data_IF_497959291377
#
_entry.id   IF_497959291377
#
_cell.length_a   1.000
_cell.length_b   1.000
_cell.length_c   1.000
_cell.angle_alpha   90.00
_cell.angle_beta   90.00
_cell.angle_gamma   90.00
#
_symmetry.space_group_name_H-M   'P 1'
#
loop_
_entity.id
_entity.type
_entity.pdbx_description
1 polymer ?
#
# COMPACT_ATOMS: atom_id res chain seq x y z
N UNK A 1 -30.45 6.71 4.28
CA UNK A 1 -28.87 7.10 3.90
C UNK A 1 -28.40 7.43 2.99
N UNK A 2 -27.40 7.85 2.17
CA UNK A 2 -26.85 8.45 0.73
C UNK A 2 -25.87 7.28 0.99
N UNK A 3 -26.22 6.12 -0.06
CA UNK A 3 -24.63 5.13 -0.62
C UNK A 3 -23.75 5.58 -0.67
N UNK A 4 -22.23 5.66 0.41
CA UNK A 4 -21.49 6.21 -0.23
C UNK A 4 -20.54 5.55 -1.32
N UNK A 5 -20.02 6.53 -2.20
CA UNK A 5 -19.33 5.97 -3.16
C UNK A 5 -18.57 4.97 -3.31
N UNK A 6 -18.06 4.12 -4.23
CA UNK A 6 -17.23 3.45 -3.72
C UNK A 6 -15.75 4.28 -4.41
N UNK A 7 -15.35 3.73 -3.19
CA UNK A 7 -13.48 4.53 -2.64
C UNK A 7 -12.45 3.66 -2.96
N UNK A 8 -11.40 3.66 -3.98
CA UNK A 8 -10.75 2.71 -4.89
C UNK A 8 -9.54 3.30 -4.23
N UNK A 9 -9.10 4.47 -3.90
CA UNK A 9 -8.20 4.77 -3.95
C UNK A 9 -7.89 4.37 -1.73
N UNK A 10 -8.50 4.91 -1.07
CA UNK A 10 -8.28 5.53 0.29
C UNK A 10 -7.59 3.94 0.72
N UNK A 11 -8.41 3.04 0.78
CA UNK A 11 -8.10 1.52 1.43
C UNK A 11 -6.98 0.71 1.38
N UNK A 12 -6.59 1.00 -0.05
CA UNK A 12 -5.02 0.59 -0.52
C UNK A 12 -4.08 1.80 -0.08
N UNK A 13 -4.08 2.79 -0.36
CA UNK A 13 -3.26 3.80 0.43
C UNK A 13 -3.18 3.98 1.88
N UNK A 14 -3.96 3.39 2.85
CA UNK A 14 -4.14 3.37 4.14
C UNK A 14 -2.84 2.17 4.66
N UNK A 15 -3.15 1.26 3.38
CA UNK A 15 -2.00 0.04 3.76
C UNK A 15 -0.42 0.66 3.74
N UNK A 16 -0.56 1.13 2.17
CA UNK A 16 0.82 1.63 2.29
C UNK A 16 1.39 2.48 2.85
N UNK A 17 0.72 3.61 3.61
CA UNK A 17 0.92 4.46 4.82
C UNK A 17 1.31 3.54 6.17
N UNK A 18 0.71 2.05 6.00
CA UNK A 18 0.76 1.43 7.45
C UNK A 18 2.54 0.72 7.09
N UNK A 19 2.50 0.95 6.06
CA UNK A 19 3.96 -0.24 5.27
C UNK A 19 4.98 0.94 5.39
N UNK A 20 4.71 2.09 4.77
CA UNK A 20 6.06 3.29 5.04
C UNK A 20 6.35 3.67 6.11
N UNK A 21 4.99 3.81 7.21
CA UNK A 21 5.79 4.69 8.63
C UNK A 21 6.18 3.30 9.17
N UNK A 22 6.37 1.92 8.93
CA UNK A 22 6.77 0.90 9.68
C UNK A 22 8.04 0.67 9.13
N UNK A 23 8.44 0.88 8.05
CA UNK A 23 9.76 0.86 7.23
C UNK A 23 10.41 2.23 8.10
N UNK A 24 9.67 3.03 7.98
CA UNK A 24 10.59 4.76 8.25
C UNK A 24 10.99 4.40 9.85
N UNK A 25 10.06 3.77 10.59
CA UNK A 25 11.04 3.61 11.90
C UNK A 25 11.30 2.44 12.18
N UNK A 26 11.39 1.00 11.80
CA UNK A 26 12.59 0.05 11.42
C UNK A 26 13.52 0.71 11.45
N UNK A 27 13.91 1.80 10.03
CA UNK A 27 14.88 2.54 9.40
C UNK A 27 15.79 3.16 10.79
N UNK A 28 14.68 4.00 11.63
CA UNK A 28 15.15 4.93 12.79
C UNK A 28 15.70 3.99 13.50
N UNK A 29 15.05 3.47 13.74
CA UNK A 29 15.89 2.41 15.21
C UNK A 29 17.25 1.17 14.82
N UNK A 30 17.47 0.95 13.81
CA UNK A 30 18.11 -0.08 13.12
C UNK A 30 19.59 0.41 13.60
N UNK A 31 20.16 -0.79 13.97
CA UNK A 31 21.76 -0.59 14.38
C UNK A 31 22.60 -1.10 13.32
N UNK A 32 23.03 -0.24 12.34
CA UNK A 32 23.74 -0.83 11.25
C UNK A 32 25.31 -1.02 11.27
N UNK A 33 25.77 -1.50 12.97
CA UNK A 33 26.82 -2.29 13.43
C UNK A 33 26.61 -3.35 13.25
N UNK A 34 25.60 -3.91 14.01
CA UNK A 34 25.01 -5.69 13.87
C UNK A 34 23.89 -5.42 12.43
N UNK A 35 25.31 -6.81 11.85
CA UNK A 35 24.73 -7.35 10.38
C UNK A 35 23.54 -8.17 10.49
N UNK A 36 22.73 -8.56 11.44
CA UNK A 36 21.28 -8.92 11.44
C UNK A 36 20.75 -7.74 11.22
N UNK A 37 20.74 -7.12 11.70
CA UNK A 37 19.68 -5.90 12.13
C UNK A 37 19.25 -5.43 10.75
N UNK A 38 20.74 -4.79 10.67
CA UNK A 38 21.22 -4.18 8.82
C UNK A 38 19.86 -4.91 7.86
N UNK A 39 20.73 -5.86 7.56
CA UNK A 39 19.86 -7.17 7.00
C UNK A 39 18.29 -7.15 7.27
N UNK A 40 17.78 -7.09 7.94
CA UNK A 40 16.61 -7.16 8.24
C UNK A 40 15.83 -6.00 8.08
N UNK A 41 16.00 -5.12 8.33
CA UNK A 41 15.65 -3.43 7.81
C UNK A 41 16.21 -3.44 6.58
N UNK A 42 16.98 -3.68 5.94
CA UNK A 42 16.93 -4.09 4.37
C UNK A 42 16.09 -4.81 3.90
N UNK A 43 15.76 -5.61 4.23
CA UNK A 43 14.91 -6.67 3.69
C UNK A 43 13.24 -5.98 3.58
N UNK A 44 13.08 -5.16 4.83
CA UNK A 44 11.27 -4.82 5.26
C UNK A 44 11.58 -3.55 4.35
N UNK A 45 13.02 -2.70 3.40
CA UNK A 45 13.17 -1.61 2.61
C UNK A 45 12.87 -2.26 1.04
N UNK A 46 13.26 -3.35 0.71
CA UNK A 46 12.84 -3.86 0.21
C UNK A 46 11.70 -4.23 -0.78
N UNK A 47 11.01 -4.88 0.31
CA UNK A 47 9.68 -4.92 0.60
C UNK A 47 8.48 -4.29 0.49
N UNK A 48 8.72 -3.15 1.08
CA UNK A 48 8.26 -1.78 0.87
C UNK A 48 8.15 -1.26 -0.58
N UNK A 49 9.87 -0.79 -1.49
CA UNK A 49 9.34 -0.38 -2.77
C UNK A 49 8.70 -1.20 -3.71
N UNK A 50 9.13 -2.89 -3.57
CA UNK A 50 8.21 -3.72 -4.01
C UNK A 50 7.06 -3.73 -4.33
N UNK A 51 6.36 -3.18 -2.95
CA UNK A 51 4.51 -2.86 -2.72
C UNK A 51 4.63 -1.90 -3.65
N UNK A 52 5.30 -0.65 -3.54
CA UNK A 52 4.79 0.57 -4.02
C UNK A 52 4.83 0.85 -5.92
N UNK A 53 6.16 -0.53 -6.11
CA UNK A 53 6.00 -0.18 -7.41
C UNK A 53 4.71 -1.33 -8.18
N UNK A 54 4.52 -2.16 -7.70
CA UNK A 54 3.15 -3.31 -7.87
C UNK A 54 1.92 -2.07 -7.75
N UNK A 55 1.80 -1.43 -6.86
CA UNK A 55 0.53 -0.13 -6.76
C UNK A 55 0.45 0.60 -7.74
N UNK A 56 1.81 1.49 -8.42
CA UNK A 56 1.79 2.30 -9.22
C UNK A 56 1.56 1.37 -10.41
N UNK A 57 2.00 0.22 -11.28
CA UNK A 57 1.62 -1.01 -12.22
C UNK A 57 0.05 -0.78 -12.50
N UNK A 58 -0.42 -1.23 -10.92
CA UNK A 58 -2.40 -1.15 -10.86
C UNK A 58 -2.66 0.16 -10.92
N UNK A 59 -2.04 1.17 -10.66
CA UNK A 59 -3.07 2.40 -11.43
C UNK A 59 -2.74 2.48 -12.74
N UNK A 60 -1.87 2.82 -13.44
CA UNK A 60 -1.25 2.82 -14.62
C UNK A 60 -1.93 1.65 -15.76
N UNK A 61 -2.20 0.59 -15.21
CA UNK A 61 -2.88 -0.49 -15.94
C UNK A 61 -4.28 -0.47 -15.80
N UNK A 62 -5.03 -0.14 -14.86
CA UNK A 62 -6.35 -0.37 -14.18
C UNK A 62 -7.18 0.59 -14.24
N UNK A 63 -6.63 1.97 -13.59
CA UNK A 63 -7.44 3.03 -13.25
C UNK A 63 -7.05 4.40 -14.44
N UNK A 64 -6.35 4.47 -14.08
CA UNK A 64 -5.86 5.92 -15.20
C UNK A 64 -6.08 5.94 -16.79
N UNK A 65 -5.85 4.31 -17.35
CA UNK A 65 -6.25 4.37 -18.43
C UNK A 65 -8.01 4.84 -18.79
N UNK A 66 -8.70 4.12 -17.86
CA UNK A 66 -9.86 4.24 -17.86
C UNK A 66 -10.38 6.34 -17.49
N UNK A 67 -10.16 6.31 -16.53
CA UNK A 67 -9.92 8.06 -16.08
C UNK A 67 -9.28 8.81 -17.68
N UNK A 68 -8.41 8.65 -18.19
CA UNK A 68 -7.92 9.15 -19.21
C UNK A 68 -8.95 9.22 -20.31
N UNK A 69 -9.69 8.22 -20.63
CA UNK A 69 -10.52 8.52 -21.82
C UNK A 69 -12.07 9.11 -21.50
N UNK A 70 -11.74 9.49 -19.94
CA UNK A 70 -13.37 10.19 -20.04
C UNK A 70 -12.84 11.25 -19.54
N UNK A 71 -11.91 11.93 -18.52
CA UNK A 71 -11.07 13.14 -18.27
C UNK A 71 -9.78 13.35 -18.88
N UNK A 72 -9.65 13.46 -20.44
CA UNK A 72 -8.19 13.92 -21.12
C UNK A 72 -7.34 14.62 -20.81
N UNK A 73 -6.08 14.72 -20.35
CA UNK A 73 -4.91 15.21 -19.95
C UNK A 73 -4.92 15.22 -18.20
N UNK A 74 -6.08 14.87 -17.73
CA UNK A 74 -5.89 14.21 -16.46
C UNK A 74 -4.66 13.69 -15.84
N UNK A 75 -4.32 12.71 -16.55
CA UNK A 75 -3.22 11.51 -15.73
C UNK A 75 -1.83 11.97 -15.84
N UNK A 76 -1.69 12.91 -16.67
CA UNK A 76 0.08 13.28 -17.36
C UNK A 76 1.14 13.37 -15.85
N UNK A 77 0.34 14.23 -14.84
CA UNK A 77 1.25 14.50 -13.89
C UNK A 77 1.28 13.38 -13.26
N UNK A 78 0.40 12.78 -13.06
CA UNK A 78 0.48 11.20 -11.92
C UNK A 78 1.48 10.19 -12.60
N UNK A 79 1.55 9.96 -14.21
CA UNK A 79 2.69 8.93 -14.51
C UNK A 79 3.76 9.82 -14.51
N UNK A 80 3.99 11.30 -14.41
CA UNK A 80 5.40 11.97 -14.06
C UNK A 80 5.78 11.26 -12.75
N UNK A 81 4.87 11.67 -11.60
CA UNK A 81 5.14 10.95 -10.83
C UNK A 81 5.73 9.99 -10.33
N UNK A 82 5.05 9.10 -10.79
CA UNK A 82 5.03 7.46 -11.01
C UNK A 82 6.91 7.08 -11.27
N UNK A 83 7.12 8.04 -12.38
CA UNK A 83 8.42 7.61 -13.14
C UNK A 83 9.69 8.79 -12.46
N UNK A 84 9.14 9.44 -11.73
CA UNK A 84 10.18 9.97 -10.88
C UNK A 84 10.54 9.18 -9.43
N UNK A 85 9.28 8.71 -9.00
CA UNK A 85 9.35 8.02 -7.62
C UNK A 85 10.09 6.40 -8.28
N UNK A 86 10.05 5.76 -9.46
CA UNK A 86 11.34 4.40 -10.08
C UNK A 86 12.40 5.16 -10.13
N UNK A 87 12.97 6.43 -10.32
CA UNK A 87 14.03 6.91 -9.31
C UNK A 87 14.57 6.92 -8.31
N UNK A 88 13.54 7.09 -7.90
CA UNK A 88 13.67 7.22 -5.79
C UNK A 88 14.12 5.72 -5.49
N UNK A 89 13.66 4.61 -6.37
CA UNK A 89 13.23 3.58 -5.43
C UNK A 89 14.59 3.23 -6.15
N UNK A 90 15.26 3.13 -7.53
CA UNK A 90 16.13 2.95 -7.57
C UNK A 90 17.88 3.47 -7.17
N UNK A 91 17.77 4.73 -6.29
CA UNK A 91 18.23 5.19 -5.86
C UNK A 91 18.91 4.76 -4.27
N UNK A 92 17.58 4.37 -3.60
CA UNK A 92 17.17 3.37 -2.39
C UNK A 92 17.62 1.97 -2.32
N UNK A 93 17.48 1.46 -3.46
CA UNK A 93 18.04 -0.18 -3.92
C UNK A 93 19.41 -0.06 -3.48
N UNK A 94 20.03 0.81 -4.30
CA UNK A 94 21.62 0.98 -4.71
C UNK A 94 22.08 1.53 -3.37
N UNK A 95 21.50 2.17 -2.49
CA UNK A 95 21.99 2.90 -1.54
C UNK A 95 22.17 1.51 -0.28
N UNK A 96 20.91 0.54 -0.29
CA UNK A 96 20.32 -0.50 0.32
C UNK A 96 21.62 -1.46 -0.19
N UNK A 97 22.33 -2.05 -1.38
CA UNK A 97 23.32 -2.69 -1.78
C UNK A 97 24.30 -2.50 -1.63
N UNK A 98 24.50 -0.99 -1.71
CA UNK A 98 25.67 -0.40 -0.69
C UNK A 98 25.95 -0.88 0.52
N UNK A 99 25.31 -0.72 1.84
CA UNK A 99 25.37 -0.95 2.77
C UNK A 99 25.38 -2.25 3.50
N UNK A 100 25.09 -3.11 2.67
CA UNK A 100 24.71 -4.45 2.89
C UNK A 100 26.18 -5.35 2.75
N UNK A 101 26.93 -4.88 1.94
CA UNK A 101 28.57 -5.02 1.28
C UNK A 101 29.48 -3.89 1.92
N UNK A 102 28.84 -3.36 2.88
CA UNK A 102 29.78 -2.61 3.79
C UNK A 102 30.25 -2.68 5.50
N UNK A 103 31.23 -2.21 5.82
CA UNK A 103 31.29 -2.69 7.19
C UNK A 103 31.92 -1.62 7.96
N UNK A 104 31.92 -1.93 9.57
CA UNK A 104 32.29 -0.79 10.47
C UNK A 104 31.80 0.59 10.30
N UNK A 105 32.29 1.94 10.36
CA UNK A 105 31.58 3.20 10.34
C UNK A 105 31.16 3.65 8.94
N UNK A 106 31.55 2.59 7.98
CA UNK A 106 30.81 2.94 6.31
C UNK A 106 29.57 2.32 6.18
N UNK A 107 29.23 1.34 6.70
CA UNK A 107 27.77 0.61 7.13
C UNK A 107 26.93 1.71 8.22
N UNK A 108 27.07 1.83 9.05
CA UNK A 108 26.68 3.07 9.70
C UNK A 108 26.36 4.49 8.82
N UNK A 109 27.15 4.98 7.96
CA UNK A 109 27.28 6.10 7.63
C UNK A 109 25.94 5.69 6.27
N UNK A 110 25.80 4.71 5.77
CA UNK A 110 24.96 4.12 4.62
C UNK A 110 23.84 4.10 5.22
N UNK A 111 23.41 3.68 6.48
CA UNK A 111 22.40 3.34 7.13
C UNK A 111 21.64 4.76 7.12
N UNK A 112 22.35 5.62 8.00
CA UNK A 112 22.32 7.47 8.15
C UNK A 112 21.85 7.54 6.68
N UNK A 113 22.52 7.71 5.68
CA UNK A 113 21.69 8.15 4.38
C UNK A 113 19.98 7.68 3.54
N UNK A 114 20.14 5.83 3.77
CA UNK A 114 19.18 5.54 3.70
C UNK A 114 18.81 5.98 4.83
N UNK A 115 18.45 5.74 5.87
CA UNK A 115 17.04 6.57 6.66
C UNK A 115 16.43 8.05 6.03
N UNK A 116 17.49 8.85 6.21
CA UNK A 116 17.32 10.30 5.47
C UNK A 116 16.28 10.54 3.87
N UNK A 117 17.65 9.29 3.56
CA UNK A 117 16.73 9.32 1.55
C UNK A 117 15.03 9.18 1.41
N UNK A 118 15.00 7.48 2.66
CA UNK A 118 13.58 7.26 2.85
C UNK A 118 12.66 7.83 2.98
N UNK A 119 12.68 8.93 4.55
CA UNK A 119 12.00 9.47 4.92
C UNK A 119 11.78 10.76 3.89
N UNK A 120 12.99 11.04 3.60
CA UNK A 120 12.21 12.13 2.46
C UNK A 120 11.40 11.89 1.30
N UNK A 121 12.16 10.78 0.87
CA UNK A 121 10.56 10.04 0.20
C UNK A 121 9.04 10.05 0.61
N UNK A 122 9.19 9.00 1.34
CA UNK A 122 7.64 9.02 2.22
C UNK A 122 6.89 10.83 2.22
N UNK A 123 8.30 11.26 2.54
CA UNK A 123 7.18 13.17 2.67
C UNK A 123 6.76 13.24 1.30
N UNK A 124 7.41 13.06 0.33
CA UNK A 124 7.08 13.60 -0.91
C UNK A 124 5.72 12.43 -1.49
N UNK A 125 5.95 11.20 -1.45
CA UNK A 125 4.97 10.43 -1.76
C UNK A 125 3.42 10.47 -1.12
N UNK A 126 3.30 11.02 -0.02
CA UNK A 126 2.59 11.35 0.84
C UNK A 126 1.63 12.26 0.15
N UNK A 127 2.66 13.25 -0.11
CA UNK A 127 1.86 14.52 -1.63
C UNK A 127 1.10 14.03 -2.48
N UNK A 128 1.58 12.83 -2.99
CA UNK A 128 1.17 12.30 -4.56
C UNK A 128 -0.14 11.35 -4.04
N UNK A 129 0.18 10.36 -2.93
CA UNK A 129 -1.42 9.88 -2.51
C UNK A 129 -2.34 10.85 -2.03
N UNK A 130 -2.73 11.90 -1.36
CA UNK A 130 -3.62 12.68 -1.36
C UNK A 130 -4.20 13.23 -2.79
N UNK A 131 -3.39 13.72 -3.48
CA UNK A 131 -4.30 14.37 -5.13
C UNK A 131 -5.00 13.12 -5.42
N UNK A 132 -4.44 11.93 -5.28
CA UNK A 132 -5.12 10.71 -5.98
C UNK A 132 -6.45 10.46 -5.11
N UNK A 133 -6.35 10.58 -3.95
CA UNK A 133 -7.18 9.99 -2.98
C UNK A 133 -8.64 11.31 -3.06
N UNK A 134 -8.43 12.57 -3.26
CA UNK A 134 -8.85 13.98 -4.00
C UNK A 134 -9.55 14.15 -4.94
N UNK A 135 -8.18 14.18 -5.76
CA UNK A 135 -8.44 14.76 -7.66
C UNK A 135 -9.05 13.61 -8.50
N UNK A 136 -8.42 12.45 -8.21
CA UNK A 136 -8.50 11.27 -9.32
C UNK A 136 -9.89 10.52 -8.48
N UNK A 137 -9.94 10.39 -7.46
CA UNK A 137 -11.23 9.80 -6.33
C UNK A 137 -12.56 10.22 -6.83
N UNK A 138 -12.22 11.92 -6.71
CA UNK A 138 -13.51 13.06 -7.30
C UNK A 138 -13.25 12.42 -8.93
N UNK A 139 -12.71 12.29 -9.62
CA UNK A 139 -12.54 12.21 -10.81
C UNK A 139 -13.11 11.21 -11.15
N UNK A 140 -13.15 10.13 -10.77
CA UNK A 140 -13.59 8.67 -10.75
C UNK A 140 -15.09 8.86 -10.46
N UNK A 141 -15.37 9.37 -8.94
CA UNK A 141 -17.03 9.72 -9.09
C UNK A 141 -17.85 10.19 -9.67
N UNK A 142 -17.15 11.93 -10.54
CA UNK A 142 -17.81 12.26 -11.93
C UNK A 142 -18.18 11.67 -13.07
N UNK A 143 -17.25 10.77 -13.26
CA UNK A 143 -17.32 9.80 -14.64
C UNK A 143 -17.90 8.62 -14.44
N UNK A 144 -17.85 8.18 -13.83
CA UNK A 144 -18.29 6.87 -13.78
C UNK A 144 -19.55 6.21 -12.76
N UNK A 145 -20.33 5.62 -13.25
CA UNK A 145 -21.37 5.01 -12.56
C UNK A 145 -20.64 4.05 -11.01
N UNK A 146 -21.69 3.76 -9.76
CA UNK A 146 -21.42 3.18 -8.73
C UNK A 146 -20.84 1.34 -9.14
N UNK A 147 -21.80 0.65 -10.21
CA UNK A 147 -21.56 -0.02 -11.07
C UNK A 147 -20.45 -0.40 -11.96
N UNK A 148 -19.85 0.75 -12.26
CA UNK A 148 -18.87 0.75 -13.19
C UNK A 148 -17.06 1.01 -12.11
N UNK A 149 -17.81 1.81 -11.12
CA UNK A 149 -16.39 1.48 -9.82
C UNK A 149 -16.30 0.39 -9.09
N UNK A 150 -17.58 -0.45 -8.60
CA UNK A 150 -17.50 -1.86 -8.21
C UNK A 150 -17.06 -2.57 -9.27
N UNK A 151 -17.13 -2.45 -10.61
CA UNK A 151 -16.20 -3.58 -11.99
C UNK A 151 -14.79 -3.21 -11.99
N UNK A 152 -14.22 -1.94 -12.01
CA UNK A 152 -12.85 -1.35 -11.65
C UNK A 152 -12.35 -1.93 -10.32
N UNK A 153 -12.85 -1.90 -9.07
CA UNK A 153 -12.49 -2.08 -7.98
C UNK A 153 -12.55 -3.87 -7.92
N UNK A 154 -13.40 -5.19 -8.63
CA UNK A 154 -13.11 -6.09 -8.64
C UNK A 154 -12.11 -6.51 -10.05
N UNK A 155 -11.61 -6.16 -11.26
CA UNK A 155 -10.94 -6.08 -12.20
C UNK A 155 -9.48 -5.66 -11.24
N UNK A 156 -9.05 -4.68 -10.53
CA UNK A 156 -7.88 -4.42 -9.58
C UNK A 156 -8.05 -5.67 -9.02
N UNK A 157 -8.85 -6.39 -7.81
CA UNK A 157 -8.66 -7.20 -6.96
C UNK A 157 -8.41 -8.58 -7.81
N UNK A 158 -8.85 -8.62 -9.41
CA UNK A 158 -8.54 -10.06 -9.81
C UNK A 158 -7.22 -9.93 -10.54
N UNK A 159 -6.44 -8.68 -10.96
CA UNK A 159 -5.46 -9.21 -11.21
C UNK A 159 -3.94 -8.84 -9.94
N UNK A 160 -4.57 -9.08 -8.84
CA UNK A 160 -3.60 -9.07 -7.40
C UNK A 160 -2.99 -10.75 -8.31
N UNK A 161 -1.49 -10.93 -8.17
CA UNK A 161 -0.98 -12.17 -8.10
C UNK A 161 -0.99 -13.01 -7.24
N UNK A 162 -1.84 -14.47 -7.55
CA UNK A 162 -2.11 -15.47 -5.81
C UNK A 162 -1.14 -15.75 -4.77
N UNK A 163 -0.10 -15.10 -5.31
CA UNK A 163 1.28 -15.50 -4.42
C UNK A 163 1.28 -14.02 -3.61
N UNK A 164 1.05 -13.13 -3.93
CA UNK A 164 0.65 -11.35 -3.71
C UNK A 164 -0.34 -11.30 -2.84
N UNK A 165 -1.58 -11.99 -2.67
CA UNK A 165 -2.74 -11.57 -2.15
C UNK A 165 -2.44 -11.76 -0.65
N UNK A 166 -2.22 -12.78 -0.19
CA UNK A 166 -2.12 -12.58 1.47
C UNK A 166 -1.13 -11.65 1.88
N UNK A 167 -0.07 -10.66 1.04
CA UNK A 167 0.60 -9.75 1.81
C UNK A 167 -0.22 -8.57 1.61
N UNK A 168 -1.32 -8.75 0.28
CA UNK A 168 -2.15 -7.54 0.16
C UNK A 168 -3.25 -7.17 1.41
N UNK A 169 -4.02 -8.53 1.50
CA UNK A 169 -4.62 -8.25 2.43
C UNK A 169 -4.44 -8.58 3.98
N UNK A 170 -3.23 -8.89 4.36
CA UNK A 170 -3.19 -9.05 5.60
C UNK A 170 -2.49 -7.22 5.68
N UNK A 171 -1.80 -6.13 4.56
CA UNK A 171 -1.49 -5.21 4.84
C UNK A 171 -2.86 -4.44 4.87
N UNK A 172 -4.19 -4.75 4.21
CA UNK A 172 -5.30 -4.13 4.16
C UNK A 172 -5.87 -3.90 5.61
N UNK A 173 -5.69 -5.46 6.42
CA UNK A 173 -6.54 -5.42 7.51
C UNK A 173 -5.68 -5.18 8.73
N UNK A 174 -4.18 -5.06 8.62
CA UNK A 174 -3.41 -3.70 9.25
C UNK A 174 -4.01 -2.05 9.72
N UNK A 175 -4.37 -2.03 8.34
CA UNK A 175 -4.69 -0.51 7.90
C UNK A 175 -5.99 0.06 8.02
N UNK A 176 -6.99 -1.11 8.16
CA UNK A 176 -8.37 -0.42 8.05
C UNK A 176 -8.75 -0.54 9.55
N UNK A 177 -9.84 0.85 9.85
CA UNK A 177 -10.66 0.95 10.89
C UNK A 177 -12.08 0.03 11.22
N UNK A 178 -12.56 -0.59 12.00
CA UNK A 178 -13.11 -1.67 12.20
C UNK A 178 -14.37 -1.29 11.60
N UNK A 179 -15.23 -0.52 11.32
CA UNK A 179 -16.23 0.17 10.18
C UNK A 179 -15.74 -0.48 8.28
N UNK A 180 -14.63 0.12 8.01
CA UNK A 180 -14.30 -0.48 6.89
C UNK A 180 -14.04 -2.12 6.83
N UNK A 181 -13.41 -2.19 7.68
CA UNK A 181 -12.90 -3.62 7.96
C UNK A 181 -14.12 -4.59 7.93
N UNK A 182 -14.95 -4.30 8.39
CA UNK A 182 -16.66 -5.08 8.84
C UNK A 182 -17.26 -4.64 7.91
N UNK A 183 -17.03 -3.49 6.63
CA UNK A 183 -17.69 -3.65 5.41
C UNK A 183 -17.07 -4.38 4.50
N UNK A 184 -15.46 -5.01 4.41
CA UNK A 184 -14.71 -5.33 3.90
C UNK A 184 -15.29 -6.87 3.21
N UNK A 185 -15.00 -7.23 5.00
CA UNK A 185 -15.06 -9.21 5.41
C UNK A 185 -16.36 -8.99 5.52
N UNK A 186 -17.65 -8.25 5.26
CA UNK A 186 -18.86 -9.16 5.45
C UNK A 186 -19.35 -8.75 3.76
N UNK A 187 -18.78 -8.43 2.85
CA UNK A 187 -18.81 -8.90 1.54
C UNK A 187 -18.07 -9.57 0.92
N UNK A 188 -16.96 -9.74 2.06
CA UNK A 188 -16.65 -11.10 1.68
C UNK A 188 -17.26 -12.11 1.94
N UNK A 189 -17.91 -11.93 3.39
CA UNK A 189 -18.36 -13.51 3.68
C UNK A 189 -19.70 -13.62 2.87
N UNK A 190 -20.45 -12.88 2.40
CA UNK A 190 -21.24 -13.15 1.17
C UNK A 190 -21.29 -13.50 -0.25
N UNK A 191 -20.14 -13.54 -0.71
CA UNK A 191 -19.40 -13.99 -1.96
C UNK A 191 -18.10 -15.00 -2.25
N UNK A 192 -17.43 -14.89 -1.15
CA UNK A 192 -16.50 -16.05 -0.82
C UNK A 192 -16.40 -17.18 -0.28
N UNK A 193 -16.21 -18.62 -1.06
CA UNK A 193 -16.18 -19.64 0.04
C UNK A 193 -15.83 -19.44 1.66
N UNK A 194 -16.42 -20.37 2.08
CA UNK A 194 -16.63 -20.48 3.86
C UNK A 194 -14.98 -20.60 4.02
N UNK A 195 -14.15 -21.01 3.60
CA UNK A 195 -12.98 -21.54 3.84
C UNK A 195 -11.72 -20.31 3.42
N UNK A 196 -12.23 -19.79 2.65
CA UNK A 196 -11.40 -18.47 1.94
C UNK A 196 -11.49 -17.67 3.31
N UNK A 197 -12.68 -17.11 3.56
CA UNK A 197 -13.55 -16.27 4.38
C UNK A 197 -12.86 -16.45 5.85
N UNK A 198 -12.39 -17.76 6.43
CA UNK A 198 -12.23 -18.47 7.67
C UNK A 198 -10.25 -17.70 7.42
N UNK A 199 -10.03 -18.30 6.38
CA UNK A 199 -8.34 -17.61 6.30
C UNK A 199 -8.01 -16.10 6.20
N UNK A 200 -9.01 -15.64 5.30
CA UNK A 200 -9.00 -13.84 5.95
C UNK A 200 -8.87 -13.59 7.40
N UNK A 201 -9.93 -13.89 8.07
CA UNK A 201 -10.19 -13.80 9.27
C UNK A 201 -8.70 -13.67 10.36
N UNK A 202 -8.41 -15.25 10.15
CA UNK A 202 -7.28 -15.65 10.91
C UNK A 202 -6.37 -14.25 10.46
N UNK A 203 -6.35 -14.01 9.05
CA UNK A 203 -5.19 -13.08 8.72
C UNK A 203 -5.41 -11.82 9.64
N UNK A 204 -6.81 -11.37 9.60
CA UNK A 204 -7.46 -10.10 10.03
C UNK A 204 -6.58 -9.54 11.44
N UNK A 205 -7.17 -11.13 12.27
CA UNK A 205 -6.84 -11.55 14.14
C UNK A 205 -5.24 -11.09 14.14
N UNK A 206 -4.43 -11.37 13.35
CA UNK A 206 -2.86 -11.38 13.79
C UNK A 206 -2.41 -9.90 13.33
N UNK A 207 -3.12 -9.62 11.61
CA UNK A 207 -2.90 -7.72 11.87
C UNK A 207 -3.27 -6.58 12.54
N UNK A 208 -4.67 -7.05 12.59
CA UNK A 208 -5.49 -5.85 13.39
C UNK A 208 -4.95 -5.46 15.18
N UNK A 209 -4.96 -4.45 15.32
CA UNK A 209 -5.12 -4.28 16.99
C UNK A 209 -5.60 -4.91 17.44
N UNK A 210 -5.71 -5.85 18.77
CA UNK A 210 -6.58 -6.54 19.35
C UNK A 210 -8.10 -5.68 19.32
N UNK A 211 -8.51 -4.30 19.81
CA UNK A 211 -9.30 -3.77 20.53
C UNK A 211 -10.33 -3.48 18.63
N UNK A 212 -9.22 -3.69 17.57
CA UNK A 212 -10.27 -3.09 16.38
C UNK A 212 -10.70 -4.67 15.59
N UNK A 213 -9.86 -5.98 15.97
CA UNK A 213 -10.37 -7.27 15.87
C UNK A 213 -11.83 -7.71 16.35
N UNK A 214 -11.41 -7.19 17.35
CA UNK A 214 -12.81 -7.41 18.56
C UNK A 214 -13.84 -6.81 18.04
N UNK A 215 -14.15 -5.81 17.69
CA UNK A 215 -15.51 -4.89 16.83
C UNK A 215 -15.17 -5.67 15.81
N UNK A 216 -15.06 -5.93 14.95
CA UNK A 216 -15.07 -6.30 13.65
C UNK A 216 -15.57 -8.09 14.03
N UNK A 217 -14.93 -8.61 14.58
CA UNK A 217 -15.31 -10.51 15.36
C UNK A 217 -17.07 -10.11 15.84
N UNK A 218 -17.22 -8.79 16.74
CA UNK A 218 -18.71 -8.98 17.17
C UNK A 218 -19.59 -8.56 15.97
N UNK A 219 -19.16 -7.64 15.05
CA UNK A 219 -20.10 -7.25 14.30
C UNK A 219 -20.34 -8.31 12.55
N UNK A 220 -19.57 -9.24 12.51
CA UNK A 220 -19.61 -10.31 11.83
C UNK A 220 -20.01 -11.96 12.14
N UNK A 221 -20.29 -11.78 13.82
CA UNK A 221 -20.56 -12.82 14.07
C UNK A 221 -22.39 -13.30 13.89
#
# INVERSE_FOLDING_TARGET
>A
MVQQRHEIYRPTHKALRHLMYSTAHELGIANFRDDVEARDVITSLERTINRLVIHAEHENNYIHPDLEKRAPGLIAPYETDHQNDEKVYAELKRLAQEADRASGDQKVALGIELYGRFNSFVGDYLGHLVREETELQGALWDNFTDEELGAMGRRLIANIPPDQMPEFLTGVCAALNADELTGMLGRMKAMAPPETFEGVMKMAEQACTPSNFEKVRARLA
#
